data_IF_155728542868
#
_entry.id   IF_155728542868
#
_cell.length_a   1.000
_cell.length_b   1.000
_cell.length_c   1.000
_cell.angle_alpha   90.00
_cell.angle_beta   90.00
_cell.angle_gamma   90.00
#
_symmetry.space_group_name_H-M   'P 1'
#
loop_
_entity.id
_entity.type
_entity.pdbx_description
1 polymer ?
#
# COMPACT_ATOMS: atom_id res chain seq x y z
N UNK A 1 -51.10 25.32 -48.64
CA UNK A 1 -50.25 24.28 -48.40
C UNK A 1 -49.83 24.97 -47.00
N UNK A 2 -49.62 24.82 -45.57
CA UNK A 2 -49.24 25.49 -44.47
C UNK A 2 -48.20 24.52 -44.22
N UNK A 3 -46.68 24.51 -44.23
CA UNK A 3 -45.55 23.88 -43.92
C UNK A 3 -45.07 24.31 -42.37
N UNK A 4 -45.88 23.41 -41.21
CA UNK A 4 -44.82 23.88 -40.02
C UNK A 4 -43.68 22.74 -39.78
N UNK A 5 -42.60 24.38 -39.55
CA UNK A 5 -41.32 23.60 -38.86
C UNK A 5 -41.75 23.30 -37.25
N UNK A 6 -41.54 21.64 -37.01
CA UNK A 6 -41.09 21.31 -35.40
C UNK A 6 -40.09 21.33 -35.35
N UNK A 7 -39.21 22.17 -34.67
CA UNK A 7 -38.11 22.57 -33.99
C UNK A 7 -37.96 21.26 -33.25
N UNK A 8 -37.23 20.44 -32.92
CA UNK A 8 -36.86 19.54 -31.83
C UNK A 8 -35.68 20.05 -31.09
N UNK A 9 -36.00 20.48 -29.97
CA UNK A 9 -34.96 20.92 -28.91
C UNK A 9 -34.89 19.59 -28.53
N UNK A 10 -33.84 18.60 -28.55
CA UNK A 10 -32.95 18.43 -27.53
C UNK A 10 -32.65 18.91 -26.31
N UNK A 11 -33.12 18.00 -25.25
CA UNK A 11 -32.65 18.38 -24.07
C UNK A 11 -31.70 16.85 -23.47
N UNK A 12 -30.35 17.63 -23.72
CA UNK A 12 -29.01 16.85 -23.13
C UNK A 12 -29.25 16.49 -21.84
N UNK A 13 -29.68 15.91 -20.88
CA UNK A 13 -30.12 15.98 -19.82
C UNK A 13 -28.92 14.59 -19.22
N UNK A 14 -27.62 15.79 -19.42
CA UNK A 14 -26.46 15.02 -18.55
C UNK A 14 -26.49 14.45 -17.17
N UNK A 15 -26.91 12.91 -17.47
CA UNK A 15 -26.98 12.23 -16.16
C UNK A 15 -25.82 12.80 -15.51
N UNK A 16 -25.65 13.17 -14.40
CA UNK A 16 -24.24 13.21 -13.83
C UNK A 16 -24.26 11.73 -12.88
N UNK A 17 -23.60 11.02 -13.51
CA UNK A 17 -23.92 9.52 -12.76
C UNK A 17 -22.96 10.16 -11.43
N UNK A 18 -23.48 10.14 -10.33
CA UNK A 18 -23.04 9.63 -9.20
C UNK A 18 -21.85 8.90 -8.95
N UNK A 19 -21.05 8.40 -8.75
CA UNK A 19 -20.01 8.01 -8.87
C UNK A 19 -20.47 6.91 -7.37
N UNK A 20 -20.91 5.70 -7.70
CA UNK A 20 -21.80 4.67 -6.38
C UNK A 20 -20.50 4.90 -5.40
N UNK A 21 -21.22 5.20 -3.58
CA UNK A 21 -19.93 5.16 -2.81
C UNK A 21 -19.44 3.44 -2.75
N UNK A 22 -18.09 3.63 -2.09
CA UNK A 22 -17.18 2.57 -2.11
C UNK A 22 -16.32 2.76 -0.97
N UNK A 23 -15.48 1.62 -0.47
CA UNK A 23 -14.21 1.73 0.09
C UNK A 23 -13.48 0.73 0.18
N UNK A 24 -12.24 0.60 0.38
CA UNK A 24 -11.72 -0.08 0.72
C UNK A 24 -10.44 -0.19 2.28
N UNK A 25 -10.17 -1.48 2.70
CA UNK A 25 -9.63 -1.31 3.99
C UNK A 25 -7.87 -1.91 4.10
N UNK A 26 -7.49 -1.60 5.21
CA UNK A 26 -6.14 -1.25 4.95
C UNK A 26 -5.74 -1.22 6.39
N UNK A 27 -4.72 -2.84 6.48
CA UNK A 27 -3.92 -3.19 7.29
C UNK A 27 -2.68 -3.25 7.22
N UNK A 28 -1.78 -3.86 8.17
CA UNK A 28 -0.33 -3.72 8.25
C UNK A 28 0.53 -4.32 9.29
N UNK A 29 1.55 -4.46 9.31
CA UNK A 29 2.34 -5.03 11.18
C UNK A 29 1.74 -5.79 11.54
N UNK A 30 1.27 -7.26 11.02
CA UNK A 30 0.13 -7.85 12.03
C UNK A 30 0.53 -9.32 11.01
N UNK A 31 0.37 -10.73 11.17
CA UNK A 31 0.66 -10.67 13.04
C UNK A 31 1.68 -10.60 13.21
N UNK A 32 2.51 -10.01 14.65
CA UNK A 32 3.66 -9.95 15.13
C UNK A 32 3.81 -10.79 16.21
N UNK A 33 3.07 -11.42 16.78
CA UNK A 33 2.89 -12.66 18.60
C UNK A 33 1.89 -13.80 17.48
N UNK A 34 2.11 -15.00 17.95
CA UNK A 34 1.30 -15.96 18.18
C UNK A 34 -0.32 -15.62 18.50
N UNK A 35 -0.59 -14.71 19.70
CA UNK A 35 -1.73 -14.65 19.46
C UNK A 35 -2.58 -13.39 18.33
N UNK A 36 -1.59 -12.59 18.42
CA UNK A 36 -2.16 -11.89 16.70
C UNK A 36 -2.77 -12.86 15.72
N UNK A 37 -1.73 -13.61 15.53
CA UNK A 37 -1.66 -15.03 14.32
C UNK A 37 -3.48 -15.45 14.48
N UNK A 38 -3.50 -15.88 15.67
CA UNK A 38 -5.21 -16.48 15.84
C UNK A 38 -5.97 -15.65 15.96
N UNK A 39 -5.82 -14.47 16.50
CA UNK A 39 -6.75 -13.60 16.18
C UNK A 39 -6.94 -13.12 14.70
N UNK A 40 -6.45 -12.70 13.91
CA UNK A 40 -6.10 -12.05 12.57
C UNK A 40 -7.09 -12.87 12.03
N UNK A 41 -7.73 -13.82 11.85
CA UNK A 41 -9.00 -14.83 11.03
C UNK A 41 -9.89 -14.08 11.19
N UNK A 42 -10.42 -13.16 12.65
CA UNK A 42 -11.44 -12.94 13.21
C UNK A 42 -11.68 -12.01 12.90
N UNK A 43 -10.41 -10.87 12.82
CA UNK A 43 -10.64 -9.60 12.35
C UNK A 43 -10.71 -9.51 10.90
N UNK A 44 -10.07 -9.93 10.05
CA UNK A 44 -10.15 -10.30 8.24
C UNK A 44 -11.64 -10.70 7.88
N UNK A 45 -12.34 -11.46 9.14
CA UNK A 45 -13.64 -11.85 8.86
C UNK A 45 -14.74 -10.96 8.84
N UNK A 46 -14.21 -9.98 9.94
CA UNK A 46 -15.41 -8.90 10.39
C UNK A 46 -15.29 -7.66 9.24
N UNK A 47 -13.61 -7.46 9.01
CA UNK A 47 -13.10 -6.27 8.09
C UNK A 47 -14.23 -6.81 7.09
N UNK A 48 -13.82 -8.36 6.46
CA UNK A 48 -14.86 -8.54 4.98
C UNK A 48 -16.23 -8.73 5.19
N UNK A 49 -16.95 -8.55 6.25
CA UNK A 49 -18.40 -8.37 6.63
C UNK A 49 -18.82 -6.96 6.36
N UNK A 50 -18.03 -5.78 5.96
CA UNK A 50 -18.08 -4.62 5.88
C UNK A 50 -18.53 -4.30 4.42
N UNK A 51 -17.72 -5.49 3.69
CA UNK A 51 -17.87 -5.69 2.20
C UNK A 51 -16.71 -4.29 1.53
N UNK A 52 -15.22 -4.05 2.14
CA UNK A 52 -15.10 -3.31 0.81
C UNK A 52 -14.57 -3.75 0.12
N UNK A 53 -13.86 -2.94 -1.53
CA UNK A 53 -13.45 -3.14 -2.70
C UNK A 53 -12.64 -3.99 -2.53
N UNK A 54 -11.53 -4.03 -1.63
CA UNK A 54 -10.36 -5.03 -1.40
C UNK A 54 -9.73 -4.47 -0.14
N UNK A 55 -9.05 -5.13 0.42
CA UNK A 55 -7.88 -5.00 1.58
C UNK A 55 -6.64 -4.64 0.46
N UNK A 56 -5.73 -3.72 1.59
CA UNK A 56 -4.17 -3.26 1.38
C UNK A 56 -3.35 -3.91 2.53
N UNK A 57 -2.67 -4.96 2.60
CA UNK A 57 -1.34 -4.90 3.79
C UNK A 57 -0.14 -4.36 3.19
N UNK A 58 -0.01 -3.43 4.34
CA UNK A 58 1.27 -2.61 4.08
C UNK A 58 2.53 -3.60 5.33
N UNK A 59 2.94 -4.84 4.68
CA UNK A 59 3.97 -5.23 4.86
C UNK A 59 3.89 -5.74 7.05
N UNK A 60 5.07 -6.47 6.96
CA UNK A 60 5.46 -7.08 8.09
C UNK A 60 4.51 -8.32 8.77
N UNK A 61 4.28 -9.25 8.13
CA UNK A 61 3.61 -10.31 8.23
C UNK A 61 4.38 -11.32 9.43
N UNK A 62 4.93 -10.93 9.91
CA UNK A 62 5.60 -11.67 11.09
C UNK A 62 6.59 -10.20 12.02
N UNK A 63 6.64 -10.93 13.11
CA UNK A 63 7.32 -9.89 13.68
C UNK A 63 9.26 -9.96 13.64
N UNK A 64 10.16 -9.04 13.58
CA UNK A 64 11.19 -8.87 13.32
C UNK A 64 12.40 -9.51 14.45
N UNK A 65 11.31 -10.49 14.88
CA UNK A 65 12.50 -11.54 15.88
C UNK A 65 11.92 -12.65 15.71
N UNK A 66 10.98 -13.28 14.70
CA UNK A 66 10.19 -14.46 14.47
C UNK A 66 11.25 -14.74 13.30
N UNK A 67 11.23 -16.40 13.34
CA UNK A 67 11.88 -16.86 12.02
C UNK A 67 11.67 -16.65 10.43
N UNK A 68 12.10 -16.99 9.80
CA UNK A 68 12.10 -16.55 8.23
C UNK A 68 11.89 -18.11 7.63
N UNK A 69 11.15 -18.90 8.47
CA UNK A 69 11.26 -20.13 7.69
C UNK A 69 10.03 -20.66 6.72
N UNK A 70 10.68 -21.42 5.43
CA UNK A 70 9.10 -21.23 4.48
C UNK A 70 7.68 -21.95 4.95
N UNK A 71 7.74 -22.28 5.78
CA UNK A 71 6.56 -22.52 6.79
C UNK A 71 5.75 -21.59 7.35
N UNK A 72 6.04 -20.33 7.63
CA UNK A 72 6.11 -19.23 8.03
C UNK A 72 5.38 -18.44 7.31
N UNK A 73 6.12 -18.24 5.61
CA UNK A 73 5.84 -18.05 4.40
C UNK A 73 4.27 -18.46 4.05
N UNK A 74 3.69 -19.76 4.43
CA UNK A 74 3.02 -20.67 3.32
C UNK A 74 2.05 -20.55 4.43
N UNK A 75 1.74 -20.60 6.01
CA UNK A 75 1.02 -20.19 6.81
C UNK A 75 0.28 -18.76 6.65
N UNK A 76 0.78 -17.91 6.22
CA UNK A 76 0.91 -16.01 6.31
C UNK A 76 -0.52 -16.66 4.86
N UNK A 77 0.47 -16.72 3.79
CA UNK A 77 -0.24 -16.99 2.34
C UNK A 77 -1.48 -17.79 2.38
N UNK A 78 -1.52 -18.84 3.68
CA UNK A 78 -3.07 -19.52 3.89
C UNK A 78 -4.06 -18.77 4.32
N UNK A 79 -3.64 -17.78 5.60
CA UNK A 79 -4.36 -16.44 5.90
C UNK A 79 -5.08 -15.71 5.13
N UNK A 80 -4.29 -15.20 4.10
CA UNK A 80 -4.78 -14.08 2.97
C UNK A 80 -5.49 -14.85 1.90
N UNK A 81 -5.53 -15.94 1.54
CA UNK A 81 -6.60 -16.77 1.06
C UNK A 81 -7.52 -17.08 1.08
N UNK A 82 -7.78 -16.94 2.73
CA UNK A 82 -9.35 -17.05 3.40
C UNK A 82 -9.72 -16.34 3.04
N UNK A 83 -9.60 -15.42 3.03
CA UNK A 83 -10.28 -13.86 3.13
C UNK A 83 -11.00 -13.69 2.21
N UNK A 84 -12.51 -12.86 2.55
CA UNK A 84 -13.84 -12.96 1.59
C UNK A 84 -14.06 -11.67 0.90
N UNK A 85 -13.00 -11.01 0.52
CA UNK A 85 -12.44 -10.17 -0.69
C UNK A 85 -11.22 -10.30 -0.98
N UNK A 86 -11.14 -9.08 -2.69
CA UNK A 86 -10.06 -9.24 -2.63
C UNK A 86 -8.78 -8.51 -1.38
N UNK A 87 -7.59 -9.11 -1.50
CA UNK A 87 -5.99 -8.54 -0.58
C UNK A 87 -4.82 -8.33 -1.73
N UNK A 88 -4.48 -7.50 -1.31
CA UNK A 88 -3.22 -7.03 -1.68
C UNK A 88 -2.44 -6.77 -0.95
N UNK A 89 -1.24 -7.38 -1.05
CA UNK A 89 0.50 -7.56 0.13
C UNK A 89 1.52 -6.92 -0.79
N UNK A 90 2.21 -5.99 0.03
CA UNK A 90 3.12 -5.39 -0.15
C UNK A 90 4.22 -5.80 0.61
N UNK A 91 5.46 -6.24 0.43
CA UNK A 91 6.68 -6.63 1.36
C UNK A 91 6.97 -5.62 2.09
N UNK A 92 7.89 -6.25 4.20
CA UNK A 92 7.64 -5.20 4.74
C UNK A 92 9.31 -5.80 5.21
N UNK A 93 9.58 -5.07 5.40
CA UNK A 93 11.83 -5.48 6.02
C UNK A 93 11.75 -6.74 6.85
N UNK A 94 10.56 -7.12 7.36
CA UNK A 94 10.94 -8.43 8.74
C UNK A 94 10.74 -10.20 8.01
N UNK A 95 9.99 -9.65 6.70
CA UNK A 95 9.68 -10.82 5.86
C UNK A 95 11.20 -11.28 5.15
N UNK A 96 12.39 -10.70 4.87
CA UNK A 96 13.17 -10.80 4.31
C UNK A 96 14.49 -9.87 4.59
N UNK A 97 14.40 -9.00 4.51
CA UNK A 97 15.68 -7.85 4.96
C UNK A 97 16.33 -8.32 6.28
N UNK A 98 15.03 -8.28 7.20
CA UNK A 98 15.68 -8.73 8.98
C UNK A 98 15.82 -10.28 8.88
N UNK A 99 15.78 -11.25 7.59
CA UNK A 99 15.98 -12.64 8.47
C UNK A 99 17.55 -12.81 8.27
N UNK A 100 18.49 -12.50 7.86
CA UNK A 100 19.47 -12.20 8.39
C UNK A 100 20.38 -12.53 9.74
N UNK A 101 19.23 -11.81 10.67
CA UNK A 101 19.41 -12.29 12.09
C UNK A 101 19.84 -13.64 12.89
N UNK A 102 20.99 -13.91 13.63
CA UNK A 102 20.94 -14.97 13.93
C UNK A 102 19.26 -15.85 14.37
N UNK A 103 18.69 -15.24 15.49
CA UNK A 103 17.53 -15.42 16.12
C UNK A 103 16.25 -15.76 14.74
N UNK A 104 16.19 -15.08 13.68
CA UNK A 104 15.48 -15.32 12.60
C UNK A 104 15.65 -16.29 11.40
N UNK A 105 17.18 -16.96 11.68
CA UNK A 105 17.61 -18.28 10.92
C UNK A 105 18.84 -18.20 10.32
N UNK A 106 19.30 -16.70 10.26
CA UNK A 106 20.26 -16.37 9.63
C UNK A 106 20.54 -16.38 8.16
N UNK A 107 19.23 -16.56 7.55
CA UNK A 107 19.33 -16.62 6.19
C UNK A 107 19.48 -15.81 5.46
N UNK A 108 19.97 -15.81 3.93
CA UNK A 108 19.97 -15.00 3.23
C UNK A 108 19.26 -13.53 2.80
N UNK A 109 18.85 -12.08 2.78
CA UNK A 109 17.84 -11.59 2.49
C UNK A 109 17.37 -11.80 1.11
N UNK A 110 18.22 -11.65 -0.05
CA UNK A 110 17.58 -11.75 -1.66
C UNK A 110 17.00 -13.13 -1.80
N UNK A 111 17.76 -14.31 -1.09
CA UNK A 111 16.78 -15.50 -1.13
C UNK A 111 15.92 -15.70 -0.21
N UNK A 112 15.18 -15.23 0.26
CA UNK A 112 14.41 -14.76 1.56
C UNK A 112 13.12 -14.21 0.39
N UNK A 113 13.59 -12.84 -0.10
CA UNK A 113 13.03 -12.11 -1.01
C UNK A 113 12.58 -13.05 -2.05
N UNK A 114 13.43 -13.59 -3.01
CA UNK A 114 12.62 -14.44 -3.71
C UNK A 114 11.77 -15.59 -3.58
N UNK A 115 11.97 -16.36 -2.45
CA UNK A 115 11.01 -17.34 -1.88
C UNK A 115 9.43 -16.57 -1.46
N UNK A 116 9.82 -15.48 -1.01
CA UNK A 116 8.70 -15.02 -1.19
C UNK A 116 7.55 -14.18 -2.03
N UNK A 117 8.77 -13.93 -3.24
CA UNK A 117 8.06 -13.51 -4.42
C UNK A 117 7.46 -14.85 -5.07
N UNK A 118 7.92 -15.94 -4.97
CA UNK A 118 7.41 -17.16 -4.91
C UNK A 118 5.68 -17.58 -4.63
N UNK A 119 6.23 -17.15 -3.57
CA UNK A 119 4.94 -17.69 -2.53
C UNK A 119 3.85 -16.50 -3.01
N UNK A 120 4.01 -15.05 -3.16
CA UNK A 120 2.95 -13.88 -2.76
C UNK A 120 2.28 -13.65 -4.32
N UNK A 121 3.73 -13.58 -5.18
CA UNK A 121 3.39 -12.87 -6.93
C UNK A 121 3.69 -13.52 -7.53
N UNK A 122 3.57 -14.69 -7.53
CA UNK A 122 3.58 -16.15 -9.05
C UNK A 122 2.24 -16.01 -9.79
N UNK A 123 1.25 -15.01 -9.78
CA UNK A 123 0.55 -14.32 -10.65
C UNK A 123 0.00 -13.41 -10.58
N UNK A 124 -0.55 -12.42 -11.46
CA UNK A 124 -1.24 -11.34 -11.77
C UNK A 124 -2.58 -11.23 -11.12
N UNK A 125 -2.61 -11.67 -10.24
CA UNK A 125 -3.81 -11.12 -9.01
C UNK A 125 -3.73 -11.20 -7.85
N UNK A 126 -4.60 -10.50 -7.19
CA UNK A 126 -4.66 -10.57 -5.77
C UNK A 126 -4.76 -12.00 -5.23
N UNK A 127 -4.67 -11.69 -3.61
CA UNK A 127 -5.01 -12.91 -2.94
C UNK A 127 -6.51 -12.78 -2.79
N UNK A 128 -6.94 -13.48 -1.60
CA UNK A 128 -8.42 -13.60 -1.34
C UNK A 128 -9.09 -13.71 -1.59
N UNK A 129 -10.93 -13.87 -1.60
CA UNK A 129 -12.04 -14.42 -2.75
C UNK A 129 -12.94 -13.25 -3.29
N UNK A 130 -13.49 -13.19 -4.16
CA UNK A 130 -12.45 -13.32 -5.51
C UNK A 130 -11.65 -12.79 -5.53
N UNK A 131 -9.99 -13.18 -6.44
CA UNK A 131 -9.13 -12.44 -6.30
C UNK A 131 -9.31 -11.33 -7.54
N UNK A 132 -8.56 -10.14 -7.74
CA UNK A 132 -8.81 -9.20 -8.53
C UNK A 132 -7.66 -8.94 -9.45
N UNK A 133 -8.12 -8.77 -10.61
CA UNK A 133 -6.74 -8.68 -11.06
C UNK A 133 -5.82 -7.50 -10.92
N UNK A 134 -4.20 -7.69 -11.37
CA UNK A 134 -2.94 -6.60 -10.79
C UNK A 134 -2.44 -6.47 -11.81
N UNK A 135 -1.73 -5.46 -12.17
CA UNK A 135 -0.68 -5.75 -13.17
C UNK A 135 1.17 -5.37 -11.94
N UNK A 136 1.50 -5.98 -12.30
CA UNK A 136 2.89 -6.79 -11.81
C UNK A 136 3.94 -5.56 -12.63
N UNK A 137 4.83 -4.73 -11.63
CA UNK A 137 5.72 -4.49 -12.63
C UNK A 137 6.14 -5.14 -13.42
N UNK A 138 7.08 -6.42 -13.38
CA UNK A 138 8.01 -7.37 -14.34
C UNK A 138 6.83 -7.72 -15.95
N UNK A 139 5.56 -7.54 -15.52
CA UNK A 139 4.75 -8.09 -16.62
C UNK A 139 4.78 -6.67 -17.49
N UNK A 140 4.86 -4.91 -16.67
CA UNK A 140 4.86 -3.92 -17.57
C UNK A 140 6.13 -3.75 -18.20
N UNK A 141 7.49 -3.80 -17.50
CA UNK A 141 8.65 -3.77 -17.80
C UNK A 141 9.55 -5.32 -17.78
N UNK A 142 9.67 -5.87 -18.58
CA UNK A 142 10.74 -7.13 -17.98
C UNK A 142 12.36 -7.03 -18.18
N UNK A 143 12.50 -5.89 -17.99
CA UNK A 143 14.09 -5.02 -17.76
C UNK A 143 14.17 -4.35 -15.81
N UNK A 144 12.57 -4.84 -15.65
CA UNK A 144 12.65 -4.74 -13.81
C UNK A 144 11.72 -5.91 -13.49
N UNK A 145 12.45 -7.01 -13.33
CA UNK A 145 12.04 -7.76 -12.67
C UNK A 145 11.45 -8.45 -11.10
N UNK A 146 10.53 -6.98 -10.75
CA UNK A 146 9.89 -7.29 -9.60
C UNK A 146 8.41 -7.37 -9.29
N UNK A 147 8.28 -8.66 -9.26
CA UNK A 147 6.58 -9.20 -9.32
C UNK A 147 6.08 -8.53 -8.30
N UNK A 148 6.46 -8.23 -7.24
CA UNK A 148 6.06 -7.96 -5.70
C UNK A 148 5.84 -5.99 -6.00
N UNK A 149 5.65 -5.72 -7.43
CA UNK A 149 5.58 -3.86 -7.16
C UNK A 149 4.68 -4.20 -8.02
N UNK A 150 2.61 -4.16 -7.26
CA UNK A 150 1.80 -4.34 -8.06
C UNK A 150 1.11 -2.73 -8.38
N UNK A 151 0.14 -2.61 -9.65
CA UNK A 151 -0.73 -1.47 -9.63
C UNK A 151 -1.81 -1.78 -10.49
N UNK A 152 -3.26 -1.61 -9.49
CA UNK A 152 -4.78 -1.50 -10.32
C UNK A 152 -5.23 -0.22 -10.32
N UNK A 153 -6.94 -0.30 -10.89
CA UNK A 153 -7.48 0.98 -10.64
C UNK A 153 -8.73 0.43 -10.42
N UNK A 154 -9.17 1.24 -9.66
CA UNK A 154 -10.63 0.92 -9.26
C UNK A 154 -11.52 2.57 -8.97
N UNK A 155 -12.76 2.58 -9.61
CA UNK A 155 -13.51 3.52 -9.45
C UNK A 155 -13.28 5.21 -9.79
N UNK A 156 -11.70 5.29 -10.71
CA UNK A 156 -10.89 6.10 -10.98
C UNK A 156 -9.61 6.47 -10.11
N UNK A 157 -9.70 5.86 -9.68
CA UNK A 157 -8.27 6.24 -8.39
C UNK A 157 -7.35 4.81 -8.88
N UNK A 158 -6.10 5.35 -8.62
CA UNK A 158 -4.86 4.83 -9.37
C UNK A 158 -3.94 4.06 -7.69
N UNK A 159 -4.01 2.65 -7.74
CA UNK A 159 -3.16 2.24 -6.93
C UNK A 159 -1.66 1.77 -6.99
N UNK A 160 -0.40 1.84 -6.13
CA UNK A 160 0.11 0.88 -6.92
C UNK A 160 0.71 0.67 -4.87
N UNK A 161 1.52 -0.45 -5.13
CA UNK A 161 2.93 -1.09 -4.32
C UNK A 161 3.92 -1.28 -4.70
N UNK A 162 4.37 -0.77 -3.54
CA UNK A 162 6.05 -0.45 -3.85
C UNK A 162 6.96 -1.13 -2.77
N UNK A 163 7.98 -1.44 -3.03
CA UNK A 163 8.73 -2.73 -2.20
C UNK A 163 10.15 -1.73 -1.84
N UNK A 164 9.36 -1.17 -0.61
CA UNK A 164 10.01 0.26 0.14
C UNK A 164 9.87 -0.37 1.54
N UNK A 165 11.40 -0.85 2.29
CA UNK A 165 10.87 -1.74 3.52
C UNK A 165 11.21 -0.54 4.55
N UNK A 166 11.16 -0.96 6.05
CA UNK A 166 12.17 -0.52 6.84
C UNK A 166 13.42 -0.95 6.65
N UNK A 167 14.12 -0.87 8.13
CA UNK A 167 15.39 -1.07 7.62
C UNK A 167 16.13 -0.30 6.95
N UNK A 168 16.30 0.88 7.12
CA UNK A 168 16.70 1.96 5.93
C UNK A 168 16.48 1.86 4.85
N UNK A 169 15.01 1.21 3.75
CA UNK A 169 15.23 0.79 2.67
C UNK A 169 15.97 -0.14 2.48
N UNK A 170 17.00 -1.01 3.03
CA UNK A 170 18.32 -2.12 2.52
C UNK A 170 18.66 -1.87 2.14
N UNK A 171 19.35 0.03 2.32
CA UNK A 171 20.30 0.88 1.91
C UNK A 171 21.97 0.05 2.43
N UNK A 172 21.96 -0.89 3.09
CA UNK A 172 23.22 -1.51 3.47
C UNK A 172 23.95 -0.94 4.40
N UNK A 173 25.16 -1.56 5.28
CA UNK A 173 25.64 -1.36 6.16
C UNK A 173 26.65 -0.10 6.14
N UNK A 174 27.00 -0.20 4.76
CA UNK A 174 28.25 0.84 3.98
C UNK A 174 27.72 1.96 4.19
N UNK A 175 28.92 3.26 3.80
CA UNK A 175 28.69 4.35 3.51
C UNK A 175 28.00 4.65 1.89
N UNK A 176 28.32 2.58 1.33
CA UNK A 176 27.56 2.81 -0.32
C UNK A 176 26.44 2.10 -0.21
N UNK A 177 25.34 2.33 -1.25
CA UNK A 177 24.12 1.51 -0.61
C UNK A 177 24.72 -0.02 -1.89
N UNK A 178 23.75 -0.90 -0.83
CA UNK A 178 23.70 -2.54 -1.38
C UNK A 178 23.32 -2.22 -2.98
N UNK A 179 23.69 -3.02 -3.91
CA UNK A 179 23.21 -3.50 -5.23
C UNK A 179 22.09 -3.47 -5.38
N UNK A 180 21.68 -4.72 -4.26
CA UNK A 180 19.91 -5.02 -4.45
C UNK A 180 19.16 -3.39 -4.34
N UNK A 181 19.67 -2.27 -3.23
CA UNK A 181 18.99 -1.29 -3.11
C UNK A 181 19.43 -0.13 -4.65
N UNK A 182 20.12 -0.11 -4.94
CA UNK A 182 20.22 0.67 -6.36
C UNK A 182 19.27 0.50 -7.25
N UNK A 183 19.57 -1.23 -7.79
CA UNK A 183 18.43 -1.58 -8.73
C UNK A 183 16.67 -1.78 -8.44
N UNK A 184 16.70 -1.83 -6.95
CA UNK A 184 15.22 -1.84 -6.26
C UNK A 184 14.64 -0.72 -6.19
N UNK A 185 15.40 0.33 -5.59
CA UNK A 185 15.03 1.85 -5.78
C UNK A 185 14.59 2.23 -6.78
N UNK A 186 15.68 1.99 -7.88
CA UNK A 186 15.35 2.57 -9.50
C UNK A 186 14.22 2.09 -9.89
N UNK A 187 13.97 0.37 -9.46
CA UNK A 187 12.41 0.16 -9.83
C UNK A 187 11.46 0.52 -9.36
N UNK A 188 11.23 0.98 -8.21
CA UNK A 188 10.40 1.41 -7.36
C UNK A 188 9.97 3.15 -7.38
N UNK A 189 11.40 3.88 -8.01
CA UNK A 189 11.30 5.26 -8.43
C UNK A 189 10.44 4.89 -9.45
N UNK A 190 11.04 4.88 -10.49
CA UNK A 190 9.85 4.02 -12.08
C UNK A 190 8.76 4.19 -11.64
N UNK A 191 8.39 3.06 -11.00
CA UNK A 191 6.70 2.33 -10.94
C UNK A 191 6.09 3.56 -10.52
N UNK A 192 6.45 4.24 -8.90
CA UNK A 192 5.83 5.91 -8.48
C UNK A 192 5.54 6.47 -9.41
N UNK A 193 6.61 6.84 -10.74
CA UNK A 193 6.58 7.70 -11.73
C UNK A 193 5.17 7.60 -12.79
N UNK A 194 5.55 5.77 -12.98
CA UNK A 194 4.55 5.41 -13.75
C UNK A 194 3.31 5.72 -13.24
N UNK A 195 3.12 5.11 -11.94
CA UNK A 195 1.29 5.39 -11.11
C UNK A 195 1.03 6.80 -11.48
N UNK A 196 1.64 8.18 -10.94
CA UNK A 196 1.42 9.23 -11.17
C UNK A 196 1.23 9.72 -12.86
N UNK A 197 1.76 9.16 -13.89
CA UNK A 197 1.89 9.37 -15.21
C UNK A 197 0.60 8.67 -15.59
N UNK A 198 0.07 7.33 -14.99
CA UNK A 198 -1.04 6.81 -15.24
C UNK A 198 -1.89 7.72 -14.57
N UNK A 199 -2.19 8.40 -13.34
CA UNK A 199 -2.94 9.19 -13.01
C UNK A 199 -3.60 10.07 -13.91
N UNK A 200 -2.65 10.68 -14.06
CA UNK A 200 -2.66 11.61 -15.32
C UNK A 200 -3.48 11.43 -16.72
N UNK A 201 -2.99 10.41 -17.07
CA UNK A 201 -3.61 9.85 -18.53
C UNK A 201 -5.49 9.69 -18.41
N UNK A 202 -5.51 8.54 -17.14
CA UNK A 202 -7.35 8.72 -16.94
C UNK A 202 -7.62 9.77 -16.40
N UNK A 203 -7.20 10.68 -15.63
CA UNK A 203 -7.96 11.82 -15.11
C UNK A 203 -8.32 11.06 -14.14
N UNK A 204 -7.43 10.20 -12.95
CA UNK A 204 -7.63 10.13 -11.75
C UNK A 204 -8.18 10.44 -11.07
N UNK A 205 -9.53 10.70 -9.72
CA UNK A 205 -9.16 11.11 -9.01
C UNK A 205 -8.62 11.05 -7.19
N UNK A 206 -8.04 10.32 -7.37
CA UNK A 206 -7.05 9.88 -6.24
C UNK A 206 -5.68 8.92 -6.86
N UNK A 207 -4.53 9.10 -6.37
CA UNK A 207 -3.60 8.28 -6.21
C UNK A 207 -3.28 7.27 -5.17
N UNK A 208 -2.99 6.44 -4.49
CA UNK A 208 -2.48 5.72 -3.92
C UNK A 208 -1.73 4.88 -3.53
N UNK A 209 -0.81 5.13 -3.15
CA UNK A 209 0.66 4.39 -3.14
C UNK A 209 0.97 3.79 -1.71
N UNK A 210 1.09 2.73 -1.67
CA UNK A 210 1.66 1.70 -0.56
C UNK A 210 2.90 1.48 -0.20
N UNK A 211 3.43 1.20 1.01
CA UNK A 211 4.85 0.71 1.23
C UNK A 211 4.56 0.05 2.46
N UNK A 212 5.78 -0.62 3.08
CA UNK A 212 5.97 -1.01 4.67
C UNK A 212 6.96 0.06 5.58
N UNK A 213 7.88 0.61 5.16
CA UNK A 213 8.73 1.66 5.92
C UNK A 213 8.51 2.80 6.49
N UNK A 214 9.01 3.27 7.35
CA UNK A 214 8.73 4.90 7.20
C UNK A 214 9.37 6.10 6.95
N UNK A 215 8.98 6.54 5.69
CA UNK A 215 10.08 7.67 4.69
C UNK A 215 10.79 8.48 5.75
N UNK A 216 9.85 8.83 6.87
CA UNK A 216 10.76 9.38 8.46
C UNK A 216 10.60 10.96 7.79
N UNK A 217 9.69 11.47 7.29
CA UNK A 217 9.03 13.06 6.89
C UNK A 217 9.82 13.72 8.10
N UNK A 218 9.57 13.87 9.05
CA UNK A 218 9.80 14.71 10.37
C UNK A 218 11.49 15.09 10.64
N UNK A 219 11.79 13.50 9.90
CA UNK A 219 13.44 13.80 9.94
C UNK A 219 14.11 14.36 9.14
N UNK A 220 13.23 13.94 7.78
CA UNK A 220 13.38 14.76 6.20
C UNK A 220 13.56 16.48 5.89
N UNK A 221 12.54 16.62 6.83
CA UNK A 221 12.05 17.80 6.84
C UNK A 221 13.19 18.89 7.97
N UNK A 222 13.88 18.42 9.07
CA UNK A 222 14.62 18.88 9.63
C UNK A 222 15.72 18.62 9.33
N UNK A 223 16.34 17.98 8.26
CA UNK A 223 17.92 17.96 7.42
C UNK A 223 18.49 16.89 7.95
N UNK A 224 17.63 15.87 8.26
CA UNK A 224 18.79 14.40 8.99
C UNK A 224 17.64 13.69 8.55
N UNK A 225 17.53 13.53 6.97
CA UNK A 225 16.92 12.01 6.85
C UNK A 225 17.94 10.79 6.40
N UNK A 226 16.93 10.10 6.73
CA UNK A 226 17.57 8.24 6.43
C UNK A 226 18.01 8.10 5.24
N UNK A 227 19.39 7.47 4.55
CA UNK A 227 19.63 7.68 3.47
C UNK A 227 19.08 6.99 2.59
N UNK A 228 18.71 5.43 2.76
CA UNK A 228 17.89 5.03 1.87
C UNK A 228 16.39 5.28 1.27
N UNK A 229 15.91 6.69 2.12
CA UNK A 229 15.10 6.96 1.75
C UNK A 229 14.98 8.75 1.01
N UNK A 230 15.73 9.19 0.43
CA UNK A 230 16.15 10.16 0.77
C UNK A 230 15.58 10.83 -1.17
N UNK A 231 16.35 10.01 -1.67
CA UNK A 231 15.84 10.28 -3.11
C UNK A 231 14.18 9.95 -3.33
N UNK A 232 13.94 8.90 -2.64
CA UNK A 232 12.33 8.20 -2.59
C UNK A 232 11.54 9.67 -2.13
N UNK A 233 11.73 10.30 -1.21
CA UNK A 233 11.31 11.54 -0.33
C UNK A 233 10.96 12.82 -1.55
N UNK A 234 12.69 12.58 -2.08
CA UNK A 234 11.98 14.09 -2.86
C UNK A 234 11.56 13.46 -4.46
N UNK A 235 11.67 12.39 -4.78
CA UNK A 235 10.97 11.92 -6.09
C UNK A 235 8.79 11.97 -5.81
N UNK A 236 8.74 11.42 -4.11
CA UNK A 236 7.48 11.25 -3.91
C UNK A 236 7.34 13.18 -3.93
N UNK A 237 7.82 13.86 -3.34
CA UNK A 237 7.42 14.91 -3.12
C UNK A 237 7.53 16.29 -4.61
N UNK A 238 8.60 15.87 -5.55
CA UNK A 238 8.09 16.56 -6.65
C UNK A 238 6.69 15.73 -7.38
N UNK A 239 6.06 14.91 -7.43
CA UNK A 239 5.41 14.35 -7.86
C UNK A 239 4.18 14.60 -7.42
N UNK A 240 4.26 14.84 -6.14
CA UNK A 240 3.07 15.59 -5.24
C UNK A 240 2.91 17.06 -5.61
N UNK A 241 3.80 17.87 -5.64
CA UNK A 241 3.49 19.31 -5.85
C UNK A 241 3.51 19.42 -7.42
N UNK A 242 3.47 18.48 -8.27
CA UNK A 242 3.28 18.59 -9.79
C UNK A 242 1.88 18.34 -10.25
N UNK A 243 1.21 17.78 -9.07
CA UNK A 243 -0.57 17.37 -9.51
C UNK A 243 -0.94 18.02 -8.15
N UNK A 244 -2.59 18.53 -8.61
CA UNK A 244 -3.64 18.88 -7.67
C UNK A 244 -4.83 17.82 -7.50
N UNK A 245 -4.31 16.64 -7.75
CA UNK A 245 -5.02 15.42 -7.64
C UNK A 245 -4.45 15.18 -5.58
N UNK A 246 -5.51 14.53 -5.33
CA UNK A 246 -5.20 13.69 -3.44
C UNK A 246 -4.61 13.33 -4.33
N UNK A 247 -3.18 12.43 -2.82
CA UNK A 247 -2.80 11.52 -2.65
C UNK A 247 -2.35 11.01 -1.62
N UNK A 248 -2.77 9.70 -1.46
CA UNK A 248 -2.78 9.20 -0.30
C UNK A 248 -1.44 8.04 -0.42
N UNK A 249 -0.42 8.38 0.93
CA UNK A 249 0.38 7.29 1.05
C UNK A 249 0.54 6.46 2.37
N UNK A 250 0.31 4.96 2.51
CA UNK A 250 -0.20 4.37 3.18
C UNK A 250 1.42 3.29 3.86
N UNK A 251 1.19 3.35 5.03
CA UNK A 251 2.67 2.54 5.62
C UNK A 251 2.74 2.05 6.36
N UNK A 252 3.55 1.23 7.15
CA UNK A 252 3.57 0.77 8.45
C UNK A 252 4.67 1.02 8.84
N UNK A 253 5.66 -0.20 9.67
CA UNK A 253 7.09 0.03 10.52
C UNK A 253 7.11 0.53 11.64
N UNK A 254 7.19 2.05 11.47
CA UNK A 254 6.69 2.68 12.80
C UNK A 254 6.08 2.30 14.31
N UNK A 255 4.78 1.42 13.95
CA UNK A 255 3.93 1.28 15.10
C UNK A 255 3.18 2.22 15.45
N UNK A 256 2.93 3.83 14.95
CA UNK A 256 2.37 4.82 15.56
C UNK A 256 1.17 5.17 14.25
N UNK A 257 0.28 4.16 14.60
CA UNK A 257 -1.26 4.57 13.97
C UNK A 257 -1.32 6.17 13.73
N UNK A 258 -1.46 6.61 12.69
CA UNK A 258 -1.37 7.93 12.52
C UNK A 258 -2.24 8.42 10.98
N UNK A 259 -3.13 9.31 11.21
CA UNK A 259 -3.04 10.15 9.74
C UNK A 259 -2.93 11.36 9.50
N UNK A 260 -2.03 11.97 8.84
CA UNK A 260 -1.57 13.04 8.84
C UNK A 260 -1.51 13.43 7.37
N UNK A 261 -0.59 15.01 7.70
CA UNK A 261 -0.15 15.78 6.17
C UNK A 261 1.23 16.17 6.56
N UNK A 262 2.31 14.98 6.51
CA UNK A 262 3.59 15.40 7.08
C UNK A 262 4.66 15.74 5.86
N UNK A 263 4.25 15.85 4.17
CA UNK A 263 5.03 16.01 3.63
C UNK A 263 4.92 17.82 3.12
N UNK A 264 5.81 18.47 3.44
CA UNK A 264 6.19 20.14 2.95
C UNK A 264 6.37 20.07 1.74
N UNK A 265 6.01 21.72 1.34
CA UNK A 265 6.24 22.50 0.25
C UNK A 265 7.27 22.94 0.55
N UNK A 266 8.24 23.74 -0.42
CA UNK A 266 9.54 24.43 -0.46
C UNK A 266 9.50 25.26 0.26
N UNK A 267 8.12 26.01 1.11
CA UNK A 267 7.71 26.77 1.87
C UNK A 267 7.67 26.13 3.40
N UNK A 268 7.82 24.67 3.50
CA UNK A 268 8.19 24.41 4.94
C UNK A 268 6.32 23.93 5.25
N UNK A 269 5.58 24.44 4.27
CA UNK A 269 4.46 24.26 4.95
C UNK A 269 3.81 23.01 4.32
N UNK A 270 2.90 22.03 5.07
CA UNK A 270 2.03 20.82 4.63
C UNK A 270 1.45 20.74 3.31
N UNK A 271 2.04 20.02 2.64
CA UNK A 271 1.12 19.95 1.28
C UNK A 271 -0.68 19.44 1.47
N UNK A 272 -1.68 20.34 1.36
CA UNK A 272 -2.51 19.70 2.18
C UNK A 272 -3.55 18.86 1.13
N UNK A 273 -3.15 18.34 -0.04
CA UNK A 273 -3.74 17.23 -0.77
C UNK A 273 -2.61 15.83 -0.57
N UNK A 274 -1.91 16.01 0.09
CA UNK A 274 -0.57 14.84 0.57
C UNK A 274 -0.85 14.36 1.94
N UNK A 275 -1.87 12.96 1.86
CA UNK A 275 -1.79 12.41 3.35
C UNK A 275 -1.52 11.01 3.73
N UNK A 276 -0.98 11.06 4.52
CA UNK A 276 -0.06 9.47 5.02
C UNK A 276 -1.09 8.99 5.72
N UNK A 277 -0.94 7.93 5.80
CA UNK A 277 -1.73 6.87 6.33
C UNK A 277 -1.19 5.92 7.37
N UNK A 278 -0.54 5.79 8.68
CA UNK A 278 0.42 4.92 9.02
C UNK A 278 -0.67 4.11 9.91
N UNK A 279 -0.60 2.66 9.84
CA UNK A 279 -1.23 1.71 10.05
C UNK A 279 -1.33 1.52 11.45
N UNK A 280 -2.10 0.34 11.94
CA UNK A 280 -2.08 -0.39 12.90
C UNK A 280 -0.60 -1.39 13.31
N UNK A 281 -0.04 -1.38 14.25
CA UNK A 281 0.82 -2.37 14.48
C UNK A 281 1.25 -2.76 15.81
N UNK A 282 2.34 -3.73 16.40
CA UNK A 282 2.14 -4.35 17.42
C UNK A 282 2.61 -3.04 18.81
N UNK A 283 1.77 -3.51 19.43
CA UNK A 283 0.98 -4.24 20.14
C UNK A 283 -0.30 -4.15 19.68
N UNK A 284 -0.53 -3.63 18.77
CA UNK A 284 -2.35 -3.03 18.70
C UNK A 284 -2.58 -3.75 17.46
N UNK A 285 -3.78 -4.40 17.22
CA UNK A 285 -4.36 -4.50 16.16
C UNK A 285 -5.48 -3.85 15.74
N UNK A 286 -5.55 -3.48 14.18
CA UNK A 286 -6.91 -2.84 13.30
C UNK A 286 -6.78 -2.51 12.23
N UNK A 287 -7.36 -1.50 11.63
CA UNK A 287 -7.98 -1.44 10.26
C UNK A 287 -7.80 -0.26 10.35
N UNK A 288 -8.27 0.53 8.93
CA UNK A 288 -8.06 1.76 8.66
C UNK A 288 -9.48 1.25 6.98
N UNK A 289 -10.30 1.78 7.56
CA UNK A 289 -11.28 2.27 6.26
C UNK A 289 -11.14 3.90 5.28
N UNK A 290 -11.16 3.40 4.02
CA UNK A 290 -10.98 4.87 3.42
C UNK A 290 -12.01 4.51 2.44
N UNK A 291 -12.60 5.43 2.54
CA UNK A 291 -14.31 6.04 2.06
C UNK A 291 -14.14 6.64 0.81
N UNK A 292 -14.74 6.53 -0.42
CA UNK A 292 -15.39 7.65 -1.08
C UNK A 292 -16.32 7.65 -1.87
N UNK A 293 -17.21 8.61 -1.80
CA UNK A 293 -18.54 8.87 -1.61
C UNK A 293 -18.68 9.52 -2.65
N UNK A 294 -18.07 10.61 -3.69
CA UNK A 294 -18.70 11.23 -4.46
C UNK A 294 -17.54 11.44 -5.81
N UNK A 295 -17.58 11.79 -7.10
CA UNK A 295 -16.48 12.17 -7.68
C UNK A 295 -15.50 13.09 -7.25
N UNK A 296 -15.46 13.85 -6.05
CA UNK A 296 -14.14 15.18 -5.93
C UNK A 296 -12.99 14.43 -5.64
N UNK A 297 -12.75 13.29 -5.38
CA UNK A 297 -11.85 12.73 -4.32
C UNK A 297 -11.55 12.48 -3.12
N UNK A 298 -12.60 13.28 -2.28
CA UNK A 298 -12.64 13.91 -1.07
C UNK A 298 -12.72 12.43 0.13
N UNK A 299 -11.39 11.78 0.04
CA UNK A 299 -11.75 10.59 1.38
C UNK A 299 -12.04 10.55 2.66
N UNK A 300 -12.98 9.64 3.30
CA UNK A 300 -13.50 10.15 4.58
C UNK A 300 -12.36 8.59 5.11
N UNK A 301 -11.48 8.82 6.05
CA UNK A 301 -10.64 7.63 6.96
C UNK A 301 -11.01 7.69 7.74
N UNK A 302 -11.74 6.60 8.41
CA UNK A 302 -11.87 6.02 9.58
C UNK A 302 -10.92 5.02 10.51
N UNK A 303 -10.42 5.21 11.21
CA UNK A 303 -10.13 4.37 12.21
C UNK A 303 -10.53 3.10 13.18
N UNK A 304 -10.64 2.21 13.10
CA UNK A 304 -10.97 0.85 13.66
C UNK A 304 -10.07 -0.10 14.27
N UNK A 305 -9.66 0.49 15.76
CA UNK A 305 -8.91 -0.77 16.26
C UNK A 305 -9.71 -1.56 17.10
N UNK A 306 -8.35 -2.88 16.35
CA UNK A 306 -9.28 -4.47 16.26
C UNK A 306 -9.03 -4.79 18.59
N UNK A 307 -10.32 -4.98 19.07
CA UNK A 307 -10.78 -5.83 20.04
C UNK A 307 -11.27 -7.09 20.29
N UNK A 308 -10.48 -8.43 20.02
CA UNK A 308 -11.44 -9.48 20.35
C UNK A 308 -12.70 -9.07 21.43
N UNK A 309 -13.55 -9.67 20.88
CA UNK A 309 -14.56 -9.86 22.22
C UNK A 309 -14.22 -10.78 22.97
N UNK A 310 -14.14 -9.95 24.75
CA UNK A 310 -13.87 -10.55 25.67
C UNK A 310 -14.36 -12.76 25.97
N UNK A 311 -13.24 -12.94 25.85
CA UNK A 311 -13.17 -14.69 25.91
C UNK A 311 -14.56 -14.92 27.18
N UNK A 312 -15.94 -15.25 26.74
CA UNK A 312 -16.46 -15.37 27.79
C UNK A 312 -16.07 -16.74 28.44
N UNK A 313 -15.85 -17.36 29.51
CA UNK A 313 -15.57 -17.65 30.75
C UNK A 313 -16.14 -19.68 30.37
#
# INVERSE_FOLDING_TARGET
MRRFFIALVLAASASLATAAEWHFAIIGDTPYTDAERQLLPAMLTQLSERQPAFIIHAGDIKSGSQRCDDAMYLDRRALFDAVNVPLVYTPGDNEWTDCHRDNNGGYDPLERLNFLRGVFFDDAKSLGKPPMPVLRQSDANKAAPYPENLRWEHAGVVFATLNVTGSNNNFGKADTPSEDYRQRHAANVDWMAAAFARAAQIDARLIVLTLQGDPHFKAYAAGKPKRGFVDFVDRLRAHVLATDRPVILIHGDSHNHKIDHPLNDPAGQPIAHFTRIETYGAPFMGWVEVRLADASGAARITSHPWAPPPTLP
#
